data_IF_847532764729
#
_entry.id   IF_847532764729
#
_cell.length_a   1.000
_cell.length_b   1.000
_cell.length_c   1.000
_cell.angle_alpha   90.00
_cell.angle_beta   90.00
_cell.angle_gamma   90.00
#
_symmetry.space_group_name_H-M   'P 1'
#
loop_
_entity.id
_entity.type
_entity.pdbx_description
1 polymer ?
#
# COMPACT_ATOMS: atom_id res chain seq x y z
N UNK A 1 -19.26 5.27 -24.07
CA UNK A 1 -18.13 4.42 -23.55
C UNK A 1 -18.97 3.30 -22.66
N UNK A 2 -19.15 2.48 -22.75
CA UNK A 2 -19.67 1.09 -21.85
C UNK A 2 -19.09 1.03 -20.17
N UNK A 3 -18.11 1.97 -20.11
CA UNK A 3 -17.26 1.05 -18.61
C UNK A 3 -17.17 3.21 -18.21
N UNK A 4 -18.37 3.32 -17.19
CA UNK A 4 -17.66 4.58 -16.46
C UNK A 4 -17.39 3.96 -14.63
N UNK A 5 -16.30 4.75 -14.10
CA UNK A 5 -15.27 4.65 -12.89
C UNK A 5 -15.54 5.85 -12.34
N UNK A 6 -16.07 5.53 -11.16
CA UNK A 6 -16.51 6.72 -9.95
C UNK A 6 -16.00 6.27 -8.87
N UNK A 7 -14.94 7.07 -7.82
CA UNK A 7 -14.28 6.90 -6.92
C UNK A 7 -15.04 7.22 -5.64
N UNK A 8 -15.30 5.98 -4.71
CA UNK A 8 -16.23 6.36 -3.79
C UNK A 8 -16.35 7.40 -3.11
N UNK A 9 -14.70 7.96 -2.73
CA UNK A 9 -14.63 8.98 -2.16
C UNK A 9 -15.26 10.41 -2.86
N UNK A 10 -15.36 10.65 -4.15
CA UNK A 10 -16.35 11.20 -4.55
C UNK A 10 -17.51 11.28 -4.82
N UNK A 11 -18.08 10.27 -4.63
CA UNK A 11 -19.38 10.03 -4.21
C UNK A 11 -19.55 10.58 -2.79
N UNK A 12 -18.94 9.85 -1.51
CA UNK A 12 -18.82 10.82 -0.27
C UNK A 12 -19.05 12.23 -0.61
N UNK A 13 -18.02 13.05 -0.99
CA UNK A 13 -17.84 14.80 -1.04
C UNK A 13 -19.06 14.72 -2.13
N UNK A 14 -19.70 14.70 -2.56
CA UNK A 14 -20.97 14.72 -3.66
C UNK A 14 -22.07 14.81 -2.55
N UNK A 15 -21.75 14.34 -1.30
CA UNK A 15 -23.13 13.81 -0.62
C UNK A 15 -23.03 14.11 0.84
N UNK A 16 -21.46 14.96 1.18
CA UNK A 16 -21.29 15.72 2.50
C UNK A 16 -22.33 16.19 3.43
N UNK A 17 -23.02 16.99 2.91
CA UNK A 17 -24.42 17.86 3.33
C UNK A 17 -25.08 17.18 3.79
N UNK A 18 -25.78 15.66 3.24
CA UNK A 18 -26.36 14.59 3.42
C UNK A 18 -25.89 13.75 4.98
N UNK A 19 -24.64 13.57 4.93
CA UNK A 19 -23.77 12.81 6.16
C UNK A 19 -23.87 13.79 7.24
N UNK A 20 -24.00 15.16 7.55
CA UNK A 20 -23.83 16.04 8.14
C UNK A 20 -25.02 17.45 8.50
N UNK A 21 -26.44 16.64 8.68
CA UNK A 21 -27.77 17.14 8.19
C UNK A 21 -27.39 18.46 9.47
N UNK A 22 -28.39 19.55 9.39
CA UNK A 22 -27.81 20.74 10.32
C UNK A 22 -26.66 21.83 9.66
N UNK A 23 -25.62 20.99 9.57
CA UNK A 23 -24.38 21.68 9.43
C UNK A 23 -23.89 22.24 8.00
N UNK A 24 -23.27 23.16 8.02
CA UNK A 24 -23.12 23.98 6.77
C UNK A 24 -21.37 23.35 6.47
N UNK A 25 -21.63 22.63 5.77
CA UNK A 25 -20.00 22.13 5.06
C UNK A 25 -18.73 23.46 4.24
N UNK A 26 -18.14 23.33 5.30
CA UNK A 26 -17.03 24.95 4.58
C UNK A 26 -16.48 24.09 4.24
N UNK A 27 -15.71 23.23 4.05
CA UNK A 27 -14.04 22.85 3.10
C UNK A 27 -14.36 21.33 3.36
N UNK A 28 -13.84 20.79 2.24
CA UNK A 28 -13.85 19.48 2.15
C UNK A 28 -12.41 19.03 1.66
N UNK A 29 -11.96 17.54 1.91
CA UNK A 29 -9.93 17.40 1.45
C UNK A 29 -10.26 15.88 1.29
N UNK A 30 -9.80 15.54 0.33
CA UNK A 30 -9.16 14.07 0.70
C UNK A 30 -7.50 14.27 1.12
N UNK A 31 -7.25 13.24 1.89
CA UNK A 31 -5.82 13.04 2.57
C UNK A 31 -5.82 11.94 2.39
N UNK A 32 -4.44 11.20 2.56
CA UNK A 32 -3.51 9.51 3.10
C UNK A 32 -2.84 9.99 3.82
N UNK A 33 -2.34 9.38 5.19
CA UNK A 33 -1.93 9.23 6.00
C UNK A 33 -0.34 7.76 5.78
N UNK A 34 0.09 7.50 5.76
CA UNK A 34 1.62 6.68 5.62
C UNK A 34 1.74 6.38 7.14
N UNK A 35 1.45 5.37 7.76
CA UNK A 35 2.24 5.02 9.16
C UNK A 35 3.29 4.26 9.04
N UNK A 36 4.91 4.21 9.83
CA UNK A 36 5.41 3.44 10.34
C UNK A 36 5.21 2.05 10.14
N UNK A 37 5.43 0.79 9.47
CA UNK A 37 5.46 -0.81 9.37
C UNK A 37 6.40 -1.11 10.30
N UNK A 38 7.80 -0.35 10.83
CA UNK A 38 8.58 -0.74 11.44
C UNK A 38 7.79 -1.91 12.94
N UNK A 39 8.87 -2.62 12.93
CA UNK A 39 8.57 -3.53 13.87
C UNK A 39 9.89 -2.61 15.11
N UNK A 40 9.07 -2.37 15.98
CA UNK A 40 10.11 -1.94 17.53
C UNK A 40 10.24 -3.11 18.33
N UNK A 41 11.12 -4.02 17.77
CA UNK A 41 11.56 -5.49 18.51
C UNK A 41 12.39 -4.85 19.55
N UNK A 42 12.53 -4.56 21.11
CA UNK A 42 13.75 -4.36 21.99
C UNK A 42 14.43 -6.03 21.72
N UNK A 43 15.61 -5.86 21.15
CA UNK A 43 16.21 -7.53 21.73
C UNK A 43 16.63 -7.92 23.00
N UNK A 44 16.88 -6.75 23.74
CA UNK A 44 16.87 -6.80 25.24
C UNK A 44 16.50 -7.38 26.56
N UNK A 45 14.91 -7.23 26.17
CA UNK A 45 14.03 -7.67 26.81
C UNK A 45 13.44 -8.82 26.80
N UNK A 46 13.96 -9.48 25.41
CA UNK A 46 12.73 -10.59 24.38
C UNK A 46 12.99 -12.29 25.84
N UNK A 47 11.96 -12.40 26.48
CA UNK A 47 11.75 -13.62 26.27
C UNK A 47 11.40 -14.43 25.45
N UNK A 48 10.51 -14.22 24.44
CA UNK A 48 9.99 -15.02 23.72
C UNK A 48 9.70 -14.29 22.63
N UNK A 49 10.54 -14.20 21.43
CA UNK A 49 10.26 -13.42 20.33
C UNK A 49 8.56 -13.89 19.49
N UNK A 50 8.22 -14.88 19.88
CA UNK A 50 6.48 -15.03 18.77
C UNK A 50 5.93 -13.92 19.43
N UNK A 51 6.03 -14.13 21.26
CA UNK A 51 4.95 -13.34 21.39
C UNK A 51 5.01 -12.05 21.43
N UNK A 52 6.22 -11.47 21.35
CA UNK A 52 7.09 -9.95 20.90
C UNK A 52 6.36 -9.45 19.52
N UNK A 53 6.60 -10.51 18.73
CA UNK A 53 6.42 -10.54 17.25
C UNK A 53 4.51 -10.00 16.95
N UNK A 54 4.01 -11.38 17.80
CA UNK A 54 2.36 -11.16 17.55
C UNK A 54 1.82 -9.82 18.44
N UNK A 55 2.13 -9.01 19.17
CA UNK A 55 1.82 -7.80 19.78
C UNK A 55 2.47 -6.92 18.72
N UNK A 56 3.39 -6.91 18.24
CA UNK A 56 4.27 -5.66 17.42
C UNK A 56 3.36 -5.54 16.00
N UNK A 57 2.63 -6.95 15.81
CA UNK A 57 1.86 -7.22 14.27
C UNK A 57 0.40 -6.45 14.48
N UNK A 58 0.01 -6.23 15.70
CA UNK A 58 -1.00 -5.96 16.32
C UNK A 58 -1.30 -4.85 16.13
N UNK A 59 0.16 -4.18 16.55
CA UNK A 59 -0.16 -2.58 16.56
C UNK A 59 0.29 -1.88 15.11
N UNK A 60 0.57 -2.44 14.33
CA UNK A 60 0.84 -1.40 12.86
C UNK A 60 -0.12 -0.76 12.33
N UNK A 61 -1.61 -0.76 13.07
CA UNK A 61 -2.22 0.47 12.63
C UNK A 61 -2.47 1.30 12.92
N UNK A 62 -1.67 1.71 14.13
CA UNK A 62 -1.48 2.75 15.26
C UNK A 62 -0.02 3.25 14.95
N UNK A 63 0.91 2.46 14.22
CA UNK A 63 2.33 3.38 14.29
C UNK A 63 2.16 4.62 13.78
N UNK A 64 3.69 5.39 13.97
CA UNK A 64 3.28 7.22 13.94
C UNK A 64 3.37 7.21 12.22
N UNK A 65 2.49 8.06 12.14
CA UNK A 65 2.58 8.78 10.69
C UNK A 65 4.34 9.29 10.23
N UNK A 66 4.22 9.14 8.83
CA UNK A 66 5.56 9.56 8.26
C UNK A 66 5.13 10.42 6.97
N UNK A 67 4.34 10.18 6.76
CA UNK A 67 3.88 10.91 5.23
C UNK A 67 2.64 11.22 5.57
N UNK A 68 2.07 12.47 4.46
CA UNK A 68 0.57 13.43 4.57
C UNK A 68 0.67 13.52 3.55
N UNK A 69 -0.02 12.44 2.45
CA UNK A 69 -0.50 13.46 1.14
C UNK A 69 -2.26 14.14 0.86
N UNK A 70 -2.30 15.06 0.66
CA UNK A 70 -3.58 16.20 0.60
C UNK A 70 -3.48 16.63 -0.60
N UNK A 71 -4.81 17.05 -1.08
CA UNK A 71 -5.04 17.40 -2.11
C UNK A 71 -4.99 18.88 -2.05
N UNK A 72 -4.44 19.28 -2.90
CA UNK A 72 -3.97 20.58 -3.75
C UNK A 72 -4.66 21.48 -2.82
N UNK A 73 -5.99 21.77 -3.13
CA UNK A 73 -6.95 23.00 -2.79
C UNK A 73 -7.41 22.60 -1.16
N UNK A 74 -6.40 21.55 0.08
CA UNK A 74 -6.71 22.06 0.87
C UNK A 74 -6.59 23.30 1.75
N UNK A 75 -7.50 23.69 2.44
CA UNK A 75 -6.83 25.06 3.58
C UNK A 75 -6.13 24.69 4.02
N UNK A 76 -5.33 25.92 4.05
CA UNK A 76 -4.03 25.84 5.38
C UNK A 76 -4.44 25.57 6.50
N UNK A 77 -4.99 25.95 7.48
CA UNK A 77 -5.95 25.91 8.41
C UNK A 77 -6.35 24.49 8.51
N UNK A 78 -6.95 23.74 8.00
CA UNK A 78 -7.24 21.80 7.97
C UNK A 78 -5.87 21.49 7.64
N UNK A 79 -4.66 21.83 6.59
CA UNK A 79 -3.94 20.64 6.64
C UNK A 79 -2.61 20.79 7.86
N UNK A 80 -2.60 22.28 8.09
CA UNK A 80 -1.60 22.50 9.48
C UNK A 80 -2.75 21.66 10.89
N UNK A 81 -4.01 21.12 11.23
CA UNK A 81 -4.38 20.66 11.81
C UNK A 81 -4.39 19.24 11.47
N UNK A 82 -4.03 18.62 10.63
CA UNK A 82 -3.62 17.48 9.93
C UNK A 82 -2.52 17.14 10.27
N UNK A 83 -1.35 18.15 10.16
CA UNK A 83 0.20 18.05 10.41
C UNK A 83 0.61 17.46 11.90
N UNK A 84 -0.65 18.74 12.81
CA UNK A 84 -0.15 18.56 14.26
C UNK A 84 -1.29 17.33 14.69
N UNK A 85 -2.38 16.70 14.29
CA UNK A 85 -2.58 15.75 14.75
C UNK A 85 -2.25 14.31 14.63
N UNK A 86 -1.17 14.65 13.38
CA UNK A 86 -0.20 13.22 13.04
C UNK A 86 1.09 13.24 13.71
N UNK A 87 1.42 14.02 14.66
CA UNK A 87 2.74 14.40 14.51
C UNK A 87 4.28 14.99 13.27
N UNK A 88 3.48 15.34 12.42
CA UNK A 88 4.40 15.61 10.94
C UNK A 88 5.30 16.41 10.89
N UNK A 89 6.34 16.71 10.25
CA UNK A 89 7.08 18.12 9.95
C UNK A 89 6.16 18.42 8.57
N UNK A 90 6.40 19.38 8.01
CA UNK A 90 6.75 20.26 6.86
C UNK A 90 6.88 19.67 5.90
N UNK A 91 7.89 18.98 5.57
CA UNK A 91 8.56 18.27 4.94
C UNK A 91 7.99 16.31 4.36
N UNK A 92 7.48 16.01 5.62
CA UNK A 92 6.68 14.79 5.56
C UNK A 92 5.35 15.16 4.72
N UNK A 93 4.76 16.21 4.32
CA UNK A 93 3.67 16.73 3.96
C UNK A 93 3.76 17.00 2.74
N UNK A 94 2.42 16.48 1.69
CA UNK A 94 3.32 16.37 0.31
C UNK A 94 1.42 16.85 -0.28
N UNK A 95 1.51 17.80 -0.89
CA UNK A 95 0.34 18.66 -1.77
C UNK A 95 0.17 18.22 -3.18
N UNK A 96 -1.04 17.41 -3.36
CA UNK A 96 -1.04 16.51 -4.84
C UNK A 96 -2.28 17.16 -5.55
N UNK A 97 -1.93 17.40 -6.83
CA UNK A 97 -3.10 17.64 -7.55
C UNK A 97 -4.25 16.56 -8.47
N UNK A 98 -4.94 16.22 -7.81
CA UNK A 98 -5.90 15.50 -8.17
C UNK A 98 -6.33 14.14 -7.29
N UNK A 99 -6.60 12.98 -7.51
CA UNK A 99 -6.55 11.67 -6.30
C UNK A 99 -5.72 11.68 -5.55
N UNK A 100 -6.02 11.69 -4.00
CA UNK A 100 -4.44 11.13 -3.24
C UNK A 100 -4.97 9.82 -3.45
N UNK A 101 -3.66 8.43 -3.13
CA UNK A 101 -3.69 7.22 -3.01
C UNK A 101 -3.65 6.39 -4.57
N UNK A 102 -3.06 6.79 -5.74
CA UNK A 102 -3.40 6.20 -6.83
C UNK A 102 -3.04 4.43 -6.84
N UNK A 103 -2.55 4.09 -6.09
CA UNK A 103 -2.42 2.88 -6.34
C UNK A 103 -3.90 2.31 -5.97
N UNK A 104 -4.64 2.89 -5.67
CA UNK A 104 -6.23 2.29 -6.06
C UNK A 104 -6.54 2.34 -7.04
N UNK A 105 -5.92 2.72 -8.47
CA UNK A 105 -6.34 2.85 -9.48
C UNK A 105 -5.85 1.28 -10.62
N UNK A 106 -5.17 0.77 -9.84
CA UNK A 106 -4.63 -0.67 -9.98
C UNK A 106 -5.63 -1.51 -9.63
N UNK A 107 -7.40 -1.12 -9.39
CA UNK A 107 -8.30 -2.00 -9.39
C UNK A 107 -9.02 -1.98 -10.76
N UNK A 108 -9.10 -0.60 -11.24
CA UNK A 108 -9.56 -0.97 -12.68
C UNK A 108 -8.89 -1.94 -13.54
N UNK A 109 -7.94 -1.80 -13.81
CA UNK A 109 -7.09 -3.02 -14.46
C UNK A 109 -8.38 -4.44 -14.24
N UNK A 110 -8.90 -4.54 -13.22
CA UNK A 110 -9.39 -5.73 -12.81
C UNK A 110 -11.13 -6.10 -13.06
N UNK A 111 -11.50 -4.71 -13.13
CA UNK A 111 -13.07 -4.12 -13.35
C UNK A 111 -13.12 -3.87 -14.64
N UNK A 112 -12.38 -3.33 -15.20
CA UNK A 112 -12.35 -3.61 -16.89
C UNK A 112 -11.81 -4.40 -17.67
N UNK A 113 -12.68 -5.60 -18.37
CA UNK A 113 -12.09 -7.11 -19.37
C UNK A 113 -11.94 -5.81 -20.50
N UNK A 114 -10.54 -5.97 -20.85
CA UNK A 114 -9.93 -5.11 -21.78
C UNK A 114 -8.24 -6.19 -21.58
N UNK A 115 -8.24 -7.30 -22.07
CA UNK A 115 -7.66 -8.18 -22.28
C UNK A 115 -6.42 -7.57 -23.45
N UNK A 116 -7.15 -6.64 -24.65
CA UNK A 116 -6.26 -6.60 -25.59
C UNK A 116 -5.18 -5.22 -24.74
N UNK A 117 -5.52 -4.49 -23.87
CA UNK A 117 -4.96 -3.47 -22.87
C UNK A 117 -3.83 -3.83 -22.35
N UNK A 118 -3.43 -5.70 -21.77
CA UNK A 118 -2.56 -6.11 -20.94
C UNK A 118 -1.88 -6.87 -21.93
N UNK A 119 -0.35 -7.13 -20.94
CA UNK A 119 0.56 -7.54 -21.90
C UNK A 119 0.49 -8.93 -21.26
N UNK A 120 0.90 -9.92 -22.52
CA UNK A 120 0.60 -11.47 -22.35
C UNK A 120 1.13 -12.11 -21.39
N UNK A 121 0.53 -12.62 -21.00
CA UNK A 121 0.72 -13.47 -19.52
C UNK A 121 2.20 -14.21 -19.39
N UNK A 122 3.29 -13.96 -18.53
CA UNK A 122 4.54 -14.25 -18.29
C UNK A 122 4.47 -15.67 -17.80
N UNK A 123 5.06 -16.94 -18.13
CA UNK A 123 5.70 -17.85 -17.31
C UNK A 123 7.14 -17.70 -17.19
N UNK A 124 7.60 -17.85 -16.56
CA UNK A 124 8.77 -17.71 -15.26
C UNK A 124 9.36 -19.07 -15.81
N UNK A 125 10.71 -19.08 -16.19
CA UNK A 125 11.67 -20.19 -16.79
C UNK A 125 12.04 -20.42 -14.83
N UNK A 126 12.37 -21.94 -15.17
CA UNK A 126 13.11 -22.23 -13.81
C UNK A 126 14.51 -22.47 -14.13
N UNK A 127 15.46 -22.12 -13.28
CA UNK A 127 17.18 -22.12 -13.43
C UNK A 127 17.44 -23.81 -13.59
N UNK A 128 18.48 -23.76 -14.66
CA UNK A 128 18.94 -25.34 -14.43
C UNK A 128 19.41 -25.92 -13.31
N UNK A 129 19.96 -25.02 -12.65
CA UNK A 129 20.44 -25.68 -11.36
C UNK A 129 19.42 -26.52 -10.34
N UNK A 130 17.50 -25.44 -10.58
CA UNK A 130 16.80 -25.97 -9.86
C UNK A 130 15.91 -26.94 -10.88
N UNK A 131 16.26 -27.29 -11.73
CA UNK A 131 15.06 -28.10 -12.50
C UNK A 131 15.76 -29.91 -12.31
N UNK A 132 16.63 -30.22 -10.71
CA UNK A 132 16.77 -31.28 -10.43
C UNK A 132 15.36 -31.57 -9.14
N UNK A 133 14.68 -32.50 -9.35
CA UNK A 133 13.81 -33.26 -8.21
C UNK A 133 13.95 -33.01 -6.79
N UNK A 134 15.38 -32.90 -6.32
CA UNK A 134 15.58 -32.92 -5.01
C UNK A 134 16.47 -31.54 -4.94
N UNK A 135 15.95 -30.19 -4.48
CA UNK A 135 16.47 -29.02 -4.10
C UNK A 135 16.98 -28.95 -3.09
N UNK A 136 17.32 -30.41 -1.97
CA UNK A 136 17.75 -29.84 -0.85
C UNK A 136 19.36 -30.01 -1.19
N UNK A 137 19.59 -31.76 -2.08
CA UNK A 137 20.81 -31.81 -3.02
C UNK A 137 21.40 -30.42 -3.52
N UNK A 138 20.65 -29.59 -4.73
CA UNK A 138 21.16 -28.65 -5.11
C UNK A 138 21.14 -27.46 -4.18
N UNK A 139 21.14 -26.73 -3.24
CA UNK A 139 21.34 -26.43 -1.95
C UNK A 139 22.31 -26.61 -1.59
N UNK A 140 22.61 -27.65 -0.93
CA UNK A 140 23.87 -28.30 -0.13
C UNK A 140 25.61 -28.41 -0.94
N UNK A 141 25.18 -28.67 -2.30
CA UNK A 141 25.89 -28.44 -3.43
C UNK A 141 26.35 -27.17 -3.63
N UNK A 142 25.66 -25.80 -3.22
CA UNK A 142 26.25 -24.83 -3.70
C UNK A 142 24.78 -23.41 -3.74
N UNK A 143 25.05 -22.47 -3.77
CA UNK A 143 24.19 -21.20 -4.05
C UNK A 143 23.47 -21.17 -5.59
N UNK A 144 22.18 -20.99 -5.77
CA UNK A 144 21.87 -21.14 -6.99
C UNK A 144 21.28 -19.79 -7.27
N UNK A 145 21.65 -18.59 -8.46
CA UNK A 145 21.07 -17.39 -8.44
C UNK A 145 19.67 -17.35 -9.07
N UNK A 146 18.74 -16.71 -8.16
CA UNK A 146 17.43 -16.53 -8.98
C UNK A 146 17.24 -15.19 -9.59
N UNK A 147 16.85 -14.77 -10.60
CA UNK A 147 16.19 -13.39 -10.96
C UNK A 147 15.01 -13.06 -11.42
N UNK A 148 14.24 -12.89 -10.11
CA UNK A 148 12.93 -12.56 -10.63
C UNK A 148 12.62 -11.24 -11.32
N UNK A 149 11.40 -11.54 -11.95
CA UNK A 149 10.15 -12.24 -12.08
C UNK A 149 11.06 -13.28 -13.39
N UNK A 150 11.65 -12.92 -13.95
CA UNK A 150 12.12 -13.92 -15.36
C UNK A 150 12.51 -15.19 -14.75
N UNK A 151 13.16 -15.76 -13.77
CA UNK A 151 13.09 -17.22 -12.96
C UNK A 151 12.82 -17.32 -11.53
N UNK A 152 11.83 -18.40 -11.46
CA UNK A 152 11.02 -18.82 -10.26
C UNK A 152 11.90 -20.27 -9.57
N UNK A 153 11.24 -19.97 -8.25
CA UNK A 153 11.64 -21.42 -7.75
C UNK A 153 10.70 -22.70 -7.42
N UNK A 154 9.48 -21.92 -8.22
CA UNK A 154 7.87 -22.83 -7.94
C UNK A 154 8.58 -24.34 -8.98
N UNK A 155 8.38 -25.22 -8.22
CA UNK A 155 8.36 -26.32 -9.36
C UNK A 155 7.05 -26.48 -10.42
N UNK A 156 7.54 -26.39 -11.73
CA UNK A 156 6.46 -26.42 -12.53
C UNK A 156 5.57 -27.91 -11.92
N UNK A 157 4.56 -28.40 -11.96
CA UNK A 157 4.06 -29.46 -11.77
C UNK A 157 3.54 -30.37 -13.22
#
# INVERSE_FOLDING_TARGET
>A
MPHGIVLLSSIIKGFMSELFPGLTVCTQCSFRLTRNSDLFVDEEEMTNLRSALSDELGQRPWGHGVRLEMTADIRPEVAQRLRQAFDLNEEDCYRVHGSVNLGRYAKIIELVERPDLLFPPFTPSQPAALQKDDLFSVIAAGDALLHPPYKSSSHAK
#
